data_IF_431396089960
#
_entry.id   IF_431396089960
#
_cell.length_a   1.000
_cell.length_b   1.000
_cell.length_c   1.000
_cell.angle_alpha   90.00
_cell.angle_beta   90.00
_cell.angle_gamma   90.00
#
_symmetry.space_group_name_H-M   'P 1'
#
loop_
_entity.id
_entity.type
_entity.pdbx_description
1 polymer ?
#
# COMPACT_ATOMS: atom_id res chain seq x y z
N UNK A 1 -34.99 -16.70 -36.44
CA UNK A 1 -35.05 -16.61 -34.93
C UNK A 1 -33.89 -16.55 -34.57
N UNK A 2 -33.68 -15.14 -33.47
CA UNK A 2 -32.79 -14.52 -33.34
C UNK A 2 -32.33 -14.61 -31.79
N UNK A 3 -31.73 -15.07 -31.36
CA UNK A 3 -31.26 -15.78 -30.29
C UNK A 3 -30.66 -14.71 -29.33
N UNK A 4 -31.15 -14.36 -28.10
CA UNK A 4 -31.22 -12.96 -27.48
C UNK A 4 -30.20 -13.50 -26.35
N UNK A 5 -28.97 -13.21 -26.08
CA UNK A 5 -28.16 -13.75 -25.33
C UNK A 5 -28.08 -12.54 -23.78
N UNK A 6 -28.67 -13.36 -22.72
CA UNK A 6 -29.20 -12.71 -21.58
C UNK A 6 -27.78 -12.83 -20.79
N UNK A 7 -26.90 -11.94 -21.04
CA UNK A 7 -25.73 -11.53 -19.90
C UNK A 7 -25.58 -9.94 -19.14
N UNK A 8 -26.69 -10.52 -18.05
CA UNK A 8 -26.66 -9.34 -17.00
C UNK A 8 -27.50 -9.93 -15.47
N UNK A 9 -26.37 -10.30 -14.88
CA UNK A 9 -26.40 -10.38 -13.82
C UNK A 9 -25.10 -11.10 -13.01
N UNK A 10 -24.14 -10.42 -13.50
CA UNK A 10 -22.66 -10.21 -12.68
C UNK A 10 -22.19 -8.89 -12.28
N UNK A 11 -22.48 -7.84 -12.48
CA UNK A 11 -22.07 -6.44 -12.23
C UNK A 11 -22.89 -6.00 -10.87
N UNK A 12 -24.17 -6.38 -10.67
CA UNK A 12 -25.06 -5.93 -9.86
C UNK A 12 -24.38 -6.19 -8.66
N UNK A 13 -24.00 -7.51 -8.20
CA UNK A 13 -23.68 -8.06 -6.82
C UNK A 13 -22.14 -7.22 -6.80
N UNK A 14 -21.59 -6.64 -7.55
CA UNK A 14 -20.63 -5.49 -7.11
C UNK A 14 -20.61 -4.54 -6.79
N UNK A 15 -21.84 -4.06 -7.43
CA UNK A 15 -22.10 -2.36 -7.07
C UNK A 15 -22.62 -2.63 -5.23
N UNK A 16 -23.35 -3.43 -5.28
CA UNK A 16 -24.25 -3.68 -3.63
C UNK A 16 -23.57 -3.49 -2.87
N UNK A 17 -22.50 -4.83 -3.37
CA UNK A 17 -21.06 -4.64 -2.04
C UNK A 17 -19.91 -3.37 -1.70
N UNK A 18 -20.26 -2.67 -2.90
CA UNK A 18 -19.97 -1.56 -3.06
C UNK A 18 -20.13 -0.15 -2.35
N UNK A 19 -21.70 -0.38 -2.48
CA UNK A 19 -22.40 0.88 -1.87
C UNK A 19 -22.51 0.78 -0.33
N UNK A 20 -22.39 -0.68 -0.15
CA UNK A 20 -22.18 -1.11 1.35
C UNK A 20 -21.04 -0.68 2.16
N UNK A 21 -19.78 -1.00 1.47
CA UNK A 21 -18.92 -0.65 1.83
C UNK A 21 -18.33 1.23 2.14
N UNK A 22 -18.90 1.84 0.71
CA UNK A 22 -19.04 3.48 0.97
C UNK A 22 -19.95 3.69 2.57
N UNK A 23 -21.25 3.34 2.71
CA UNK A 23 -22.16 4.05 3.56
C UNK A 23 -21.08 3.55 5.07
N UNK A 24 -20.70 2.34 5.21
CA UNK A 24 -19.96 1.97 6.49
C UNK A 24 -18.97 2.63 6.62
N UNK A 25 -17.83 3.22 5.44
CA UNK A 25 -16.94 3.95 5.66
C UNK A 25 -17.38 5.57 5.65
N UNK A 26 -18.83 5.79 5.81
CA UNK A 26 -19.06 7.07 5.86
C UNK A 26 -19.64 7.43 7.26
N UNK A 27 -19.76 6.77 7.97
CA UNK A 27 -20.43 6.41 8.92
C UNK A 27 -19.63 6.18 10.17
N UNK A 28 -18.05 5.41 9.07
CA UNK A 28 -17.13 5.65 10.31
C UNK A 28 -16.22 6.85 10.16
N UNK A 29 -16.44 7.65 8.84
CA UNK A 29 -16.12 8.95 9.10
C UNK A 29 -16.61 10.14 10.00
N UNK A 30 -18.03 9.64 9.85
CA UNK A 30 -18.53 10.27 11.52
C UNK A 30 -18.52 10.22 12.82
N UNK A 31 -18.50 8.57 12.90
CA UNK A 31 -18.10 8.16 14.14
C UNK A 31 -16.52 8.94 14.66
N UNK A 32 -15.57 8.48 13.84
CA UNK A 32 -14.27 9.14 14.41
C UNK A 32 -14.39 10.52 14.28
N UNK A 33 -15.27 11.66 13.88
CA UNK A 33 -15.58 12.44 14.26
C UNK A 33 -15.65 12.50 15.86
N UNK A 34 -16.57 11.75 16.40
CA UNK A 34 -17.09 12.01 17.42
C UNK A 34 -16.43 11.28 18.82
N UNK A 35 -15.07 10.45 18.09
CA UNK A 35 -14.12 9.73 18.64
C UNK A 35 -12.85 10.48 18.77
N UNK A 36 -12.55 11.59 18.09
CA UNK A 36 -11.57 12.60 17.72
C UNK A 36 -11.79 13.48 18.84
N UNK A 37 -12.70 14.12 19.20
CA UNK A 37 -12.99 14.90 20.09
C UNK A 37 -13.10 14.33 22.07
N UNK A 38 -13.33 12.65 21.68
CA UNK A 38 -12.76 12.26 23.17
C UNK A 38 -11.53 11.68 23.51
N UNK A 39 -10.78 11.86 22.07
CA UNK A 39 -9.27 11.33 22.53
C UNK A 39 -7.98 12.21 22.40
N UNK A 40 -9.18 13.50 22.82
CA UNK A 40 -7.83 14.70 22.57
C UNK A 40 -6.76 14.86 23.75
N UNK A 41 -7.21 13.91 24.51
CA UNK A 41 -6.29 13.76 26.14
C UNK A 41 -4.98 13.35 26.10
N UNK A 42 -4.44 12.34 25.37
CA UNK A 42 -3.63 10.89 25.56
C UNK A 42 -1.99 11.40 24.43
N UNK A 43 -1.80 11.73 23.50
CA UNK A 43 -0.72 12.08 22.33
C UNK A 43 -0.09 13.12 23.11
N UNK A 44 0.86 13.59 24.04
CA UNK A 44 1.84 14.54 23.41
C UNK A 44 2.82 14.62 22.60
N UNK A 45 2.92 13.58 22.34
CA UNK A 45 3.49 13.76 21.04
C UNK A 45 3.31 13.89 19.79
N UNK A 46 2.48 13.70 19.44
CA UNK A 46 1.59 13.84 18.23
C UNK A 46 1.21 15.37 18.33
N UNK A 47 0.57 15.77 19.30
CA UNK A 47 0.40 17.24 19.82
C UNK A 47 1.45 17.96 19.51
N UNK A 48 3.00 17.65 19.95
CA UNK A 48 4.06 18.23 19.74
C UNK A 48 4.55 18.63 18.36
N UNK A 49 4.05 17.22 17.24
CA UNK A 49 4.69 17.67 16.00
C UNK A 49 3.58 18.60 15.31
N UNK A 50 2.01 18.38 15.48
CA UNK A 50 0.98 19.41 15.56
C UNK A 50 1.56 20.83 15.49
N UNK A 51 1.92 21.00 17.13
CA UNK A 51 2.29 22.23 17.75
C UNK A 51 3.45 22.59 16.84
N UNK A 52 4.35 21.98 16.14
CA UNK A 52 6.16 22.58 15.47
C UNK A 52 5.44 22.26 14.33
N UNK A 53 4.53 22.08 13.27
CA UNK A 53 4.02 22.27 12.05
C UNK A 53 4.93 21.89 10.70
N UNK A 54 6.11 20.62 11.58
CA UNK A 54 6.85 19.78 10.73
C UNK A 54 6.77 18.48 9.65
N UNK A 55 5.67 18.93 9.26
CA UNK A 55 4.92 17.71 8.12
C UNK A 55 5.23 17.97 7.12
N UNK A 56 6.09 19.13 6.56
CA UNK A 56 6.24 19.62 5.21
C UNK A 56 7.87 18.58 5.00
N UNK A 57 7.54 17.32 4.17
CA UNK A 57 8.61 16.87 3.59
C UNK A 57 8.52 16.41 2.09
N UNK A 58 9.54 16.82 1.49
CA UNK A 58 9.33 17.09 -0.09
C UNK A 58 10.17 16.22 -0.70
N UNK A 59 9.92 14.65 -1.18
CA UNK A 59 10.17 13.59 -1.76
C UNK A 59 11.23 14.06 -2.54
N UNK A 60 12.37 13.06 -2.65
CA UNK A 60 13.21 13.56 -3.35
C UNK A 60 13.08 12.80 -5.00
N UNK A 61 13.46 13.83 -6.50
CA UNK A 61 12.74 13.32 -7.48
C UNK A 61 13.37 12.02 -8.50
N UNK A 62 14.76 11.44 -7.16
CA UNK A 62 15.19 10.29 -8.23
C UNK A 62 14.43 8.80 -6.87
N UNK A 63 13.57 9.38 -5.75
CA UNK A 63 12.67 8.13 -4.93
C UNK A 63 11.84 8.14 -6.34
N UNK A 64 10.99 9.29 -6.58
CA UNK A 64 9.90 9.35 -8.12
C UNK A 64 10.34 8.49 -8.54
N UNK A 65 11.29 8.64 -9.26
CA UNK A 65 11.49 8.17 -10.79
C UNK A 65 11.79 6.93 -10.70
N UNK A 66 12.30 5.96 -9.54
CA UNK A 66 12.48 4.61 -8.66
C UNK A 66 11.43 4.17 -8.82
N UNK A 67 10.29 5.03 -8.33
CA UNK A 67 8.98 4.06 -7.62
C UNK A 67 8.05 3.70 -9.44
N UNK A 68 7.73 5.15 -10.12
CA UNK A 68 7.02 5.30 -11.17
C UNK A 68 7.35 4.41 -12.38
N UNK A 69 8.74 4.45 -12.32
CA UNK A 69 9.08 3.92 -13.67
C UNK A 69 8.56 2.00 -13.32
N UNK A 70 7.57 2.00 -12.77
CA UNK A 70 6.99 0.75 -12.43
C UNK A 70 5.88 0.44 -12.85
N UNK A 71 5.51 2.09 -12.91
CA UNK A 71 3.49 2.09 -13.26
C UNK A 71 3.16 2.47 -14.85
N UNK A 72 4.03 1.62 -15.75
CA UNK A 72 4.17 1.72 -17.16
C UNK A 72 2.81 1.76 -17.83
N UNK A 73 2.16 2.45 -18.32
CA UNK A 73 0.66 2.65 -19.02
C UNK A 73 -1.00 3.11 -17.94
N UNK A 74 -0.28 3.39 -16.73
CA UNK A 74 -1.07 3.47 -15.82
C UNK A 74 -1.65 5.06 -15.97
N UNK A 75 -0.67 6.01 -16.58
CA UNK A 75 -0.82 7.37 -16.61
C UNK A 75 -1.65 7.59 -18.30
N UNK A 76 -1.84 6.91 -19.17
CA UNK A 76 -1.98 7.23 -20.22
C UNK A 76 -3.32 8.13 -20.18
N UNK A 77 -4.17 8.90 -20.77
CA UNK A 77 -5.23 9.64 -20.62
C UNK A 77 -5.69 10.07 -19.15
N UNK A 78 -5.34 10.11 -17.91
CA UNK A 78 -5.54 10.55 -16.96
C UNK A 78 -5.22 11.10 -16.74
N UNK A 79 -5.94 12.04 -15.21
CA UNK A 79 -5.50 13.49 -15.18
C UNK A 79 -5.28 12.90 -13.75
N UNK A 80 -3.88 13.63 -13.59
CA UNK A 80 -3.01 13.46 -12.05
C UNK A 80 -3.42 14.56 -11.39
N UNK A 81 -3.08 14.17 -10.04
CA UNK A 81 -3.40 15.19 -9.04
C UNK A 81 -2.34 15.19 -8.04
N UNK A 82 -1.23 15.67 -7.85
CA UNK A 82 -0.69 16.09 -6.34
C UNK A 82 -0.95 16.87 -5.56
N UNK A 83 -2.38 15.98 -4.91
CA UNK A 83 -2.67 16.93 -3.87
C UNK A 83 -1.28 17.05 -2.93
N UNK A 84 -1.39 18.17 -1.91
CA UNK A 84 -1.03 18.43 -0.01
C UNK A 84 0.64 18.91 -1.08
N UNK A 85 1.27 18.77 -2.68
CA UNK A 85 2.58 18.82 -2.87
C UNK A 85 2.36 20.58 -3.99
N UNK A 86 3.22 21.76 -3.15
CA UNK A 86 3.29 23.00 -3.70
C UNK A 86 3.75 22.85 -4.81
N UNK A 87 3.41 23.39 -5.80
CA UNK A 87 3.55 22.57 -7.28
C UNK A 87 4.90 23.91 -7.81
N UNK A 88 5.55 24.57 -6.81
CA UNK A 88 6.98 25.39 -7.79
C UNK A 88 7.91 24.41 -6.77
N UNK A 89 7.41 23.83 -5.38
CA UNK A 89 8.79 23.24 -4.94
C UNK A 89 8.91 21.52 -5.07
N UNK A 90 7.03 21.00 -5.43
CA UNK A 90 7.08 19.50 -5.75
C UNK A 90 8.06 19.10 -6.66
N UNK A 91 8.60 17.87 -6.16
CA UNK A 91 9.30 17.36 -7.22
C UNK A 91 8.25 16.37 -7.60
N UNK A 92 7.27 16.11 -7.30
CA UNK A 92 6.14 15.26 -8.08
C UNK A 92 5.68 16.30 -8.96
N UNK A 93 5.08 16.92 -8.97
CA UNK A 93 4.64 18.31 -9.93
C UNK A 93 5.85 18.08 -11.24
N UNK A 94 7.28 18.05 -10.51
CA UNK A 94 8.14 18.17 -12.09
C UNK A 94 8.38 17.27 -12.50
N UNK A 95 8.37 15.99 -12.00
CA UNK A 95 8.19 14.87 -12.70
C UNK A 95 6.91 14.46 -13.53
N UNK A 96 5.73 14.97 -13.55
CA UNK A 96 4.93 14.76 -13.92
C UNK A 96 4.40 15.80 -15.47
N UNK A 97 5.32 16.93 -15.04
CA UNK A 97 5.12 17.71 -16.00
C UNK A 97 6.28 17.83 -17.13
N UNK A 98 7.57 16.64 -16.86
CA UNK A 98 8.56 16.82 -17.28
C UNK A 98 8.38 15.90 -18.47
N UNK A 99 7.61 14.73 -17.42
CA UNK A 99 7.34 13.66 -18.29
C UNK A 99 5.73 13.63 -19.11
N UNK A 100 5.05 14.56 -18.77
CA UNK A 100 3.75 14.86 -19.50
C UNK A 100 3.51 14.39 -20.59
N UNK A 101 4.18 14.25 -21.51
CA UNK A 101 3.91 13.86 -23.00
C UNK A 101 4.52 11.92 -23.08
N UNK A 102 5.31 11.93 -22.59
CA UNK A 102 6.09 10.16 -22.54
C UNK A 102 4.77 9.68 -21.89
N UNK A 103 4.49 9.99 -20.65
CA UNK A 103 3.08 9.02 -19.61
C UNK A 103 2.33 9.19 -20.28
N UNK A 104 1.70 10.08 -21.29
CA UNK A 104 0.28 9.75 -22.12
C UNK A 104 -0.55 11.18 -21.35
N UNK A 105 -0.47 11.47 -20.50
CA UNK A 105 -0.96 12.74 -19.51
C UNK A 105 -2.10 13.39 -20.41
N UNK A 106 -3.73 13.60 -19.49
CA UNK A 106 -4.57 14.64 -20.65
C UNK A 106 -4.40 15.88 -19.39
N UNK A 107 -4.09 15.73 -18.24
CA UNK A 107 -4.34 17.11 -17.10
C UNK A 107 -3.22 16.90 -15.79
N UNK A 108 -2.46 17.59 -15.34
CA UNK A 108 -1.94 17.64 -14.03
C UNK A 108 -2.51 18.42 -13.36
N UNK A 109 -2.93 18.30 -12.14
CA UNK A 109 -2.98 19.28 -10.93
C UNK A 109 -2.38 19.30 -9.97
N UNK A 110 -2.02 20.20 -9.06
CA UNK A 110 -1.19 20.56 -7.75
C UNK A 110 -1.54 21.33 -6.78
N UNK A 111 -2.05 21.03 -5.72
CA UNK A 111 -2.34 22.34 -5.21
C UNK A 111 -1.43 22.24 -3.46
N UNK A 112 -1.40 23.30 -2.77
CA UNK A 112 -0.22 23.45 -1.92
C UNK A 112 -1.59 23.77 -0.56
N UNK A 113 -1.25 23.35 0.35
CA UNK A 113 -1.72 23.75 2.32
C UNK A 113 -1.24 24.83 2.09
N UNK A 114 -1.53 26.36 2.60
CA UNK A 114 -0.75 27.04 3.51
C UNK A 114 -1.68 27.83 4.65
N UNK A 115 -1.31 27.10 6.01
CA UNK A 115 -1.91 28.15 6.95
C UNK A 115 -2.18 29.45 6.62
N UNK A 116 -3.50 29.64 6.92
CA UNK A 116 -4.16 31.44 7.28
C UNK A 116 -3.40 31.13 8.74
N UNK A 117 -2.34 32.92 9.18
CA UNK A 117 -2.24 32.91 10.06
C UNK A 117 -3.74 33.37 10.70
N UNK A 118 -4.11 32.96 12.07
CA UNK A 118 -5.41 33.30 12.54
C UNK A 118 -4.95 34.58 13.88
N UNK A 119 -4.00 34.77 14.15
CA UNK A 119 -3.79 35.43 15.20
C UNK A 119 -3.58 37.45 14.99
N UNK A 120 -4.16 37.90 15.91
CA UNK A 120 -4.21 39.54 15.97
C UNK A 120 -2.46 40.55 15.87
N UNK A 121 -1.72 38.97 15.99
CA UNK A 121 0.25 39.73 16.28
C UNK A 121 0.58 38.53 15.03
N UNK A 122 0.01 37.73 14.57
CA UNK A 122 0.87 36.68 13.57
C UNK A 122 1.32 37.78 12.02
N UNK A 123 2.84 37.27 12.29
CA UNK A 123 3.55 37.79 10.81
C UNK A 123 2.34 37.44 9.72
N UNK A 124 2.40 38.41 8.72
CA UNK A 124 1.23 37.98 7.21
C UNK A 124 1.62 36.78 6.73
N UNK A 125 0.59 36.27 6.90
CA UNK A 125 0.82 34.81 5.89
C UNK A 125 1.79 34.96 4.52
N UNK A 126 2.42 33.38 4.36
CA UNK A 126 3.45 33.32 3.66
C UNK A 126 2.95 32.86 2.47
N UNK A 127 1.83 34.17 1.53
CA UNK A 127 1.00 33.69 0.79
C UNK A 127 -0.27 33.58 0.21
N UNK A 128 -0.98 33.41 -0.23
CA UNK A 128 -2.86 32.45 -0.18
C UNK A 128 -2.43 31.13 -1.31
N UNK A 129 -2.85 29.95 -0.14
CA UNK A 129 -2.94 28.68 -1.02
C UNK A 129 -3.54 29.04 -2.35
N UNK A 130 -3.15 28.27 -3.22
CA UNK A 130 -3.12 28.29 -4.92
C UNK A 130 -3.12 26.77 -5.48
N UNK A 131 -3.42 26.52 -6.48
CA UNK A 131 -3.59 25.40 -7.26
C UNK A 131 -2.59 25.93 -8.67
N UNK A 132 -1.90 24.56 -9.35
CA UNK A 132 -1.72 24.98 -10.93
C UNK A 132 -2.58 23.50 -11.74
N UNK A 133 -2.59 24.09 -12.60
CA UNK A 133 -3.00 23.18 -14.00
C UNK A 133 -2.65 23.32 -15.02
N UNK A 134 -2.05 22.23 -15.35
CA UNK A 134 -1.14 22.32 -16.44
C UNK A 134 -1.43 21.10 -17.69
N UNK A 135 -1.77 21.30 -18.64
CA UNK A 135 -2.45 20.62 -20.28
C UNK A 135 -1.28 20.42 -21.09
N UNK A 136 0.05 20.40 -21.01
CA UNK A 136 1.06 20.19 -21.89
C UNK A 136 1.89 20.73 -22.45
N UNK A 137 1.42 22.25 -22.21
CA UNK A 137 2.45 23.23 -22.61
C UNK A 137 2.26 24.31 -21.36
N UNK A 138 3.39 25.57 -21.56
CA UNK A 138 3.60 26.63 -20.54
C UNK A 138 2.21 27.30 -21.02
N UNK A 139 1.68 27.26 -21.77
CA UNK A 139 0.73 28.80 -22.31
C UNK A 139 -0.57 27.73 -21.98
N UNK A 140 -0.87 26.66 -21.57
CA UNK A 140 -1.86 26.00 -20.68
C UNK A 140 -1.45 26.19 -19.59
N UNK A 141 -0.71 26.39 -18.91
CA UNK A 141 -0.77 26.25 -17.37
C UNK A 141 -1.65 27.98 -16.70
N UNK A 142 -2.38 26.77 -15.94
CA UNK A 142 -3.38 28.04 -15.07
C UNK A 142 -2.69 28.18 -13.57
N UNK A 143 -2.85 28.95 -12.59
CA UNK A 143 -2.67 28.64 -11.69
C UNK A 143 -3.99 29.71 -11.32
N UNK A 144 -4.87 29.16 -9.83
CA UNK A 144 -5.88 29.74 -9.43
C UNK A 144 -5.65 29.42 -7.78
N UNK A 145 -6.32 30.53 -7.32
CA UNK A 145 -5.94 30.33 -5.42
C UNK A 145 -7.32 30.10 -5.14
N UNK A 146 -7.16 29.50 -3.96
CA UNK A 146 -8.32 28.92 -3.08
C UNK A 146 -9.06 30.00 -2.11
N UNK A 147 -10.13 30.08 -1.75
CA UNK A 147 -10.25 31.35 -0.64
C UNK A 147 -10.19 30.57 0.70
N UNK A 148 -10.08 29.40 0.57
CA UNK A 148 -9.56 28.63 2.01
C UNK A 148 -8.00 28.54 2.28
N UNK A 149 -7.05 27.75 3.12
CA UNK A 149 -5.98 27.13 3.13
C UNK A 149 -5.49 26.31 2.74
N UNK A 150 -6.22 25.54 1.56
CA UNK A 150 -5.61 24.64 0.81
C UNK A 150 -5.81 23.25 1.61
N UNK A 151 -6.04 22.73 2.87
CA UNK A 151 -6.88 21.80 3.01
C UNK A 151 -7.44 21.29 2.12
N UNK A 152 -7.17 19.37 2.12
CA UNK A 152 -7.34 18.45 1.02
C UNK A 152 -8.62 18.03 0.95
N UNK A 153 -9.39 18.17 2.42
CA UNK A 153 -10.64 17.98 3.07
C UNK A 153 -11.76 19.47 2.63
N UNK A 154 -11.13 20.35 2.36
CA UNK A 154 -11.62 21.45 1.93
C UNK A 154 -12.74 21.03 0.57
N UNK A 155 -13.97 21.99 0.58
CA UNK A 155 -14.65 21.70 -0.40
C UNK A 155 -13.80 22.14 -1.66
N UNK A 156 -13.10 23.31 -1.96
CA UNK A 156 -12.43 23.42 -3.33
C UNK A 156 -11.27 22.23 -3.40
N UNK A 157 -10.78 21.87 -2.77
CA UNK A 157 -9.61 20.40 -2.98
C UNK A 157 -10.60 19.29 -3.52
N UNK A 158 -11.63 19.32 -2.69
CA UNK A 158 -12.31 18.36 -3.27
C UNK A 158 -13.10 18.46 -4.54
N UNK A 159 -13.18 19.44 -5.16
CA UNK A 159 -13.99 19.40 -6.23
C UNK A 159 -13.25 19.92 -7.53
N UNK A 160 -11.24 19.51 -7.09
CA UNK A 160 -10.12 19.03 -7.76
C UNK A 160 -9.59 17.55 -8.01
N UNK A 161 -10.08 16.91 -6.65
CA UNK A 161 -10.28 15.69 -6.72
C UNK A 161 -10.96 15.32 -7.14
N UNK A 162 -12.39 15.31 -7.91
CA UNK A 162 -13.61 15.06 -8.12
C UNK A 162 -13.14 14.49 -9.82
N UNK A 163 -12.35 15.94 -10.12
CA UNK A 163 -11.93 15.80 -11.51
C UNK A 163 -10.39 14.94 -11.44
N UNK A 164 -10.03 14.26 -11.07
CA UNK A 164 -8.83 13.86 -10.84
C UNK A 164 -9.27 12.35 -11.11
N UNK A 165 -8.17 11.33 -12.05
CA UNK A 165 -8.56 9.71 -12.05
C UNK A 165 -7.38 9.52 -10.93
N UNK A 166 -6.06 9.88 -10.80
CA UNK A 166 -4.96 9.46 -10.30
C UNK A 166 -4.61 10.08 -9.34
N UNK A 167 -4.32 10.12 -7.70
CA UNK A 167 -3.48 11.01 -6.79
C UNK A 167 -2.26 10.26 -6.47
N UNK A 168 -1.40 11.04 -6.96
CA UNK A 168 0.01 10.94 -6.47
C UNK A 168 0.44 11.65 -5.86
N UNK A 169 1.47 11.80 -4.40
CA UNK A 169 1.70 12.44 -3.34
C UNK A 169 2.18 12.16 -2.46
N UNK A 170 2.94 13.08 -1.58
CA UNK A 170 3.09 12.64 -0.26
C UNK A 170 2.91 13.46 0.85
N UNK A 171 1.76 12.77 1.32
CA UNK A 171 0.24 13.25 2.19
C UNK A 171 1.10 13.39 3.54
N UNK A 172 0.56 14.16 4.60
CA UNK A 172 0.87 14.69 5.84
C UNK A 172 0.86 13.15 6.97
N UNK A 173 1.77 12.87 7.13
CA UNK A 173 1.81 11.40 8.07
C UNK A 173 0.57 11.45 8.94
N UNK A 174 0.29 12.68 10.03
CA UNK A 174 -0.08 13.01 10.71
C UNK A 174 -1.56 12.49 10.66
N UNK A 175 -2.18 12.59 9.68
CA UNK A 175 -3.58 12.65 8.18
C UNK A 175 -3.80 11.88 7.68
N UNK A 176 -2.59 10.56 7.56
CA UNK A 176 -2.43 9.44 6.35
C UNK A 176 -3.57 8.75 6.29
N UNK A 177 -4.16 8.34 7.45
CA UNK A 177 -5.79 7.60 7.50
C UNK A 177 -6.83 8.37 6.67
N UNK A 178 -6.76 9.20 7.29
CA UNK A 178 -7.95 10.12 6.54
C UNK A 178 -7.89 10.63 5.08
N UNK A 179 -6.48 10.73 4.72
CA UNK A 179 -5.93 10.86 3.72
C UNK A 179 -6.84 9.63 2.56
N UNK A 180 -6.01 8.83 3.30
CA UNK A 180 -6.46 6.99 2.04
C UNK A 180 -7.72 6.44 2.07
N UNK A 181 -8.51 7.54 3.62
CA UNK A 181 -9.98 6.85 3.44
C UNK A 181 -10.54 8.14 2.27
N UNK A 182 -9.90 9.02 2.28
CA UNK A 182 -11.14 10.19 1.30
C UNK A 182 -10.30 9.63 0.25
N UNK A 183 -9.60 9.12 -0.67
CA UNK A 183 -9.30 8.40 -2.26
C UNK A 183 -9.77 7.71 -2.17
N UNK A 184 -10.42 6.09 -0.80
CA UNK A 184 -11.25 5.35 -0.99
C UNK A 184 -12.79 5.49 -1.23
N UNK A 185 -12.98 6.64 -0.73
CA UNK A 185 -14.27 7.26 -0.68
C UNK A 185 -14.57 7.72 -2.11
N UNK A 186 -13.56 8.23 -2.60
CA UNK A 186 -13.95 9.37 -3.68
C UNK A 186 -13.41 8.10 -4.75
N UNK A 187 -13.51 7.01 -5.02
CA UNK A 187 -13.12 5.91 -5.29
C UNK A 187 -11.79 6.83 -6.33
N UNK A 188 -11.02 6.99 -5.89
CA UNK A 188 -9.35 7.13 -6.67
C UNK A 188 -8.29 6.21 -6.50
N UNK A 189 -7.85 6.17 -7.67
CA UNK A 189 -6.41 5.24 -8.14
C UNK A 189 -5.45 6.01 -7.75
N UNK A 190 -4.56 5.59 -6.59
CA UNK A 190 -3.37 6.57 -6.23
C UNK A 190 -2.10 5.87 -6.09
N UNK A 191 -1.43 6.24 -5.79
CA UNK A 191 0.36 6.08 -5.30
C UNK A 191 0.69 7.21 -4.18
N UNK A 192 0.81 6.50 -3.08
CA UNK A 192 0.96 8.09 -1.74
C UNK A 192 2.37 7.23 -1.07
N UNK A 193 2.92 8.20 -0.40
CA UNK A 193 3.69 7.72 0.42
C UNK A 193 2.94 8.02 1.82
N UNK A 194 3.64 6.60 2.47
CA UNK A 194 3.41 6.76 4.23
C UNK A 194 4.18 6.39 5.47
N UNK A 195 4.25 6.17 6.02
CA UNK A 195 5.25 5.37 7.14
C UNK A 195 4.66 3.88 7.25
N UNK A 196 5.96 2.84 6.95
CA UNK A 196 5.46 1.75 6.79
C UNK A 196 4.57 1.09 8.47
N UNK A 197 4.48 1.81 9.25
CA UNK A 197 3.71 1.58 10.70
C UNK A 197 1.90 1.41 10.02
N UNK A 198 1.83 2.51 9.04
CA UNK A 198 0.55 2.38 8.19
C UNK A 198 -0.37 1.18 8.00
N UNK A 199 0.44 0.19 8.06
CA UNK A 199 0.19 -1.12 7.90
C UNK A 199 -0.26 -1.71 8.73
N UNK A 200 -0.14 -1.57 9.70
CA UNK A 200 -0.40 -1.77 10.61
C UNK A 200 -1.99 -1.13 11.73
N UNK A 201 -2.42 -0.24 10.95
CA UNK A 201 -3.60 0.88 11.19
C UNK A 201 -5.02 -0.49 10.93
N UNK A 202 -5.84 -0.82 11.51
CA UNK A 202 -7.05 -1.65 10.85
C UNK A 202 -7.58 -0.99 9.50
N UNK A 203 -8.01 0.18 9.24
CA UNK A 203 -8.24 0.51 7.96
C UNK A 203 -7.42 0.31 6.73
N UNK A 204 -6.28 0.24 7.19
CA UNK A 204 -4.99 0.36 5.74
C UNK A 204 -4.96 -1.52 5.49
N UNK A 205 -4.87 -1.89 6.65
CA UNK A 205 -4.96 -3.58 6.61
C UNK A 205 -6.19 -3.76 6.04
N UNK A 206 -7.04 -3.85 6.25
CA UNK A 206 -8.48 -4.07 5.33
C UNK A 206 -7.94 -4.03 4.06
N UNK A 207 -7.68 -2.74 3.64
CA UNK A 207 -7.58 -2.60 2.31
C UNK A 207 -6.51 -3.48 1.58
N UNK A 208 -5.43 -3.71 2.36
CA UNK A 208 -4.21 -5.06 1.95
C UNK A 208 -5.20 -6.17 1.74
N UNK A 209 -5.74 -6.75 2.62
CA UNK A 209 -5.99 -7.90 2.91
C UNK A 209 -7.38 -8.52 2.07
N UNK A 210 -8.10 -7.16 1.60
CA UNK A 210 -9.39 -7.04 0.25
C UNK A 210 -8.88 -6.76 -0.61
N UNK A 211 -7.58 -6.53 -0.70
CA UNK A 211 -6.90 -6.78 -2.26
C UNK A 211 -7.02 -5.51 -2.95
N UNK A 212 -7.73 -3.97 -1.70
CA UNK A 212 -7.92 -2.89 -2.91
C UNK A 212 -7.05 -2.07 -2.63
N UNK A 213 -5.68 -2.34 -2.16
CA UNK A 213 -4.66 -1.41 -1.78
C UNK A 213 -3.18 -2.58 -1.73
N UNK A 214 -2.24 -2.13 -1.92
CA UNK A 214 -0.60 -2.51 -2.15
C UNK A 214 0.31 -1.60 -1.55
N UNK A 215 1.52 -2.57 -1.34
CA UNK A 215 2.82 -1.92 -1.56
C UNK A 215 3.36 -1.40 -2.76
N UNK A 216 4.21 -0.32 -3.16
CA UNK A 216 4.75 -0.32 -3.74
C UNK A 216 6.33 -0.88 -4.14
N UNK A 217 6.88 -0.59 -4.93
CA UNK A 217 8.15 -1.79 -5.51
C UNK A 217 9.43 -1.01 -4.20
N UNK A 218 9.27 0.24 -4.17
CA UNK A 218 10.66 1.13 -2.57
C UNK A 218 9.70 0.81 -1.83
N UNK A 219 10.73 0.54 -0.35
CA UNK A 219 9.99 0.46 0.87
C UNK A 219 11.64 0.55 1.54
N UNK A 220 11.49 1.03 2.84
CA UNK A 220 12.13 1.30 3.91
C UNK A 220 13.37 1.77 3.35
N UNK A 221 14.68 1.31 2.64
CA UNK A 221 16.09 2.12 2.34
C UNK A 221 15.83 2.58 0.89
N UNK A 222 14.72 1.98 0.24
CA UNK A 222 14.47 2.24 -1.30
C UNK A 222 14.27 3.68 -1.32
N UNK A 223 13.38 4.44 0.18
CA UNK A 223 13.22 6.00 -0.42
C UNK A 223 14.64 5.88 0.42
N UNK A 224 15.22 6.93 -0.21
CA UNK A 224 16.64 7.77 0.33
C UNK A 224 16.13 8.46 1.09
N UNK A 225 15.38 10.03 1.75
CA UNK A 225 14.96 10.30 2.24
C UNK A 225 14.47 11.81 1.66
N UNK A 226 14.06 12.70 2.80
CA UNK A 226 12.92 13.58 2.24
C UNK A 226 13.97 15.02 2.77
N UNK A 227 13.69 16.07 1.34
CA UNK A 227 14.03 17.18 1.44
C UNK A 227 13.18 17.98 2.47
N UNK A 228 13.74 18.94 3.65
CA UNK A 228 13.37 19.58 4.90
C UNK A 228 13.70 21.04 4.56
N UNK A 229 12.87 22.21 5.09
CA UNK A 229 13.40 23.28 5.01
C UNK A 229 14.17 23.81 6.26
N UNK A 230 15.06 24.82 5.79
CA UNK A 230 16.55 24.75 7.33
C UNK A 230 16.01 25.54 7.86
N UNK A 231 14.77 25.98 8.48
CA UNK A 231 14.61 25.91 9.82
C UNK A 231 14.06 24.88 10.56
N UNK A 232 13.79 23.31 10.00
CA UNK A 232 13.83 22.45 10.95
C UNK A 232 14.75 22.23 11.82
N UNK A 233 14.42 22.09 12.90
CA UNK A 233 15.14 21.60 14.00
C UNK A 233 15.66 20.10 14.07
N UNK A 234 16.78 19.59 14.00
CA UNK A 234 17.02 18.03 13.69
C UNK A 234 16.17 17.36 15.25
N UNK A 235 15.41 15.75 14.82
CA UNK A 235 15.12 14.95 15.72
C UNK A 235 15.64 13.80 15.01
N UNK A 236 16.41 13.35 15.60
CA UNK A 236 17.01 11.85 15.70
C UNK A 236 17.34 11.06 14.39
N UNK A 237 17.26 11.48 13.29
CA UNK A 237 17.76 10.74 12.31
C UNK A 237 18.96 11.80 11.49
N UNK A 238 20.24 10.66 10.87
CA UNK A 238 21.26 11.15 10.31
C UNK A 238 20.58 12.15 9.11
N UNK A 239 21.50 13.39 9.02
CA UNK A 239 21.12 14.68 8.33
C UNK A 239 22.07 14.75 7.54
N UNK A 240 21.66 14.49 6.36
CA UNK A 240 22.73 14.70 5.07
C UNK A 240 22.56 15.63 4.31
N UNK A 241 23.54 16.37 3.63
CA UNK A 241 23.16 17.25 3.01
C UNK A 241 23.27 16.84 1.21
N UNK A 242 22.57 16.92 0.03
CA UNK A 242 22.38 16.86 -1.13
C UNK A 242 23.62 17.51 -2.16
N UNK A 243 23.82 17.29 -3.33
CA UNK A 243 24.54 17.99 -4.19
C UNK A 243 24.28 19.70 -4.41
N UNK A 244 22.92 19.75 -4.06
CA UNK A 244 22.27 21.29 -4.22
C UNK A 244 21.97 22.07 -3.02
N UNK A 245 23.23 21.63 -2.01
CA UNK A 245 22.82 21.86 -0.58
C UNK A 245 21.58 21.86 -0.07
N UNK A 246 20.92 21.17 0.04
CA UNK A 246 19.71 21.38 0.62
C UNK A 246 19.57 20.04 1.63
N UNK A 247 18.87 20.64 3.08
CA UNK A 247 19.07 19.28 3.95
C UNK A 247 18.34 18.09 3.44
N UNK A 248 18.40 17.03 3.58
CA UNK A 248 17.96 15.60 3.89
C UNK A 248 18.01 14.84 5.02
N UNK A 249 16.42 14.29 5.10
CA UNK A 249 16.20 13.90 6.51
C UNK A 249 16.57 12.24 6.08
N UNK A 250 17.12 11.46 6.04
CA UNK A 250 17.31 10.30 5.71
C UNK A 250 16.01 9.34 6.84
N UNK A 251 15.33 8.41 5.99
CA UNK A 251 14.18 7.57 6.69
C UNK A 251 14.12 6.08 6.27
N UNK A 252 14.38 5.23 7.30
CA UNK A 252 14.19 3.51 6.87
C UNK A 252 12.76 3.45 7.37
N UNK A 253 11.77 4.48 7.30
CA UNK A 253 10.32 3.32 7.82
C UNK A 253 9.47 4.20 7.08
N UNK A 254 9.43 4.55 5.62
CA UNK A 254 8.54 4.96 4.32
C UNK A 254 8.24 3.46 3.55
N UNK A 255 7.03 3.55 3.14
CA UNK A 255 6.55 2.71 2.26
C UNK A 255 5.97 3.52 1.05
N UNK A 256 5.58 2.90 -0.64
CA UNK A 256 4.61 3.62 -1.10
C UNK A 256 3.03 2.53 -1.16
N UNK A 257 1.80 3.51 -0.97
CA UNK A 257 1.08 2.45 -0.92
C UNK A 257 -0.12 3.19 -2.24
N UNK A 258 -0.36 1.83 -2.62
CA UNK A 258 -0.78 2.47 -4.07
C UNK A 258 -2.50 1.10 -4.19
N UNK A 259 -2.95 1.89 -5.05
CA UNK A 259 -4.05 0.51 -5.82
C UNK A 259 -4.22 0.31 -7.30
N UNK A 260 -3.32 0.73 -8.03
CA UNK A 260 -2.61 0.75 -9.52
C UNK A 260 -2.29 -0.63 -9.43
N UNK A 261 -2.05 -0.63 -10.94
CA UNK A 261 -1.62 -2.02 -11.30
C UNK A 261 -0.31 -2.23 -11.37
N UNK A 262 0.31 -3.02 -10.88
CA UNK A 262 1.46 -3.64 -10.60
C UNK A 262 2.04 -4.94 -10.91
N UNK A 263 3.14 -5.30 -11.76
CA UNK A 263 3.34 -6.35 -12.03
C UNK A 263 4.10 -7.35 -11.40
N UNK A 264 4.43 -6.53 -10.45
CA UNK A 264 5.64 -7.37 -9.38
C UNK A 264 5.01 -8.11 -8.60
N UNK A 265 3.39 -7.96 -8.58
CA UNK A 265 2.46 -8.60 -7.42
C UNK A 265 1.91 -10.19 -8.10
N UNK A 266 1.89 -9.95 -9.53
CA UNK A 266 1.86 -11.36 -9.94
C UNK A 266 3.08 -12.41 -10.11
N UNK A 267 4.17 -11.95 -9.77
CA UNK A 267 5.37 -12.68 -9.66
C UNK A 267 5.29 -13.73 -7.96
N UNK A 268 5.33 -15.20 -8.19
CA UNK A 268 5.61 -15.63 -6.92
C UNK A 268 6.66 -15.70 -6.28
N UNK A 269 6.35 -15.90 -5.38
CA UNK A 269 7.37 -16.23 -4.25
C UNK A 269 8.10 -17.73 -4.20
N UNK A 270 9.27 -17.41 -4.72
CA UNK A 270 10.31 -19.22 -5.31
C UNK A 270 10.21 -19.96 -3.63
N UNK A 271 9.71 -20.75 -3.46
CA UNK A 271 9.91 -21.47 -1.98
C UNK A 271 10.30 -22.75 -2.46
N UNK A 272 11.43 -22.53 -1.52
CA UNK A 272 12.58 -23.55 -1.82
C UNK A 272 12.88 -24.61 -0.43
N UNK A 273 11.84 -24.04 0.30
CA UNK A 273 12.09 -24.88 2.08
C UNK A 273 10.81 -26.03 1.84
N UNK A 274 11.08 -26.39 2.86
CA UNK A 274 9.94 -27.90 3.14
C UNK A 274 9.99 -27.68 4.86
N UNK A 275 8.49 -28.08 4.93
CA UNK A 275 8.03 -28.42 6.37
C UNK A 275 7.99 -29.43 6.74
N UNK A 276 7.86 -30.43 5.73
CA UNK A 276 8.47 -32.27 6.36
C UNK A 276 9.41 -32.72 6.32
N UNK A 277 9.87 -33.09 7.32
CA UNK A 277 11.09 -33.39 7.81
C UNK A 277 12.06 -32.34 8.48
N UNK A 278 10.99 -31.12 8.35
CA UNK A 278 12.10 -29.86 9.25
C UNK A 278 11.04 -29.31 10.44
N UNK A 279 10.35 -30.27 11.22
CA UNK A 279 9.40 -28.92 11.60
C UNK A 279 9.66 -28.56 12.77
N UNK A 280 11.19 -28.75 13.15
CA UNK A 280 11.65 -28.58 14.49
C UNK A 280 12.61 -26.86 14.17
N UNK A 281 12.57 -26.50 12.65
CA UNK A 281 12.52 -25.44 12.17
C UNK A 281 11.24 -24.22 11.89
N UNK A 282 10.28 -24.73 12.52
CA UNK A 282 8.83 -24.40 12.49
C UNK A 282 8.27 -23.90 13.71
N UNK A 283 8.47 -23.55 14.62
CA UNK A 283 7.89 -23.84 15.55
C UNK A 283 6.56 -23.44 15.79
N UNK A 284 5.20 -23.90 16.62
CA UNK A 284 4.02 -23.54 16.69
C UNK A 284 3.80 -22.45 17.93
N UNK A 285 2.71 -21.71 17.16
CA UNK A 285 2.19 -20.69 18.31
C UNK A 285 1.82 -21.63 19.52
N UNK A 286 1.51 -21.16 20.91
CA UNK A 286 0.86 -20.72 21.75
C UNK A 286 -0.24 -20.94 21.62
N UNK A 287 -1.09 -20.24 21.16
CA UNK A 287 -2.14 -19.06 21.14
C UNK A 287 -3.18 -19.32 19.30
N UNK A 288 -2.19 -20.30 18.80
CA UNK A 288 -3.04 -20.11 17.55
C UNK A 288 -2.08 -21.43 16.51
N UNK A 289 -3.35 -21.95 16.04
CA UNK A 289 -2.90 -23.12 15.22
C UNK A 289 -2.57 -22.57 13.55
N UNK A 290 -1.22 -22.34 14.19
CA UNK A 290 -0.32 -21.94 12.98
C UNK A 290 1.35 -22.31 13.61
N UNK A 291 2.16 -22.01 12.52
CA UNK A 291 3.43 -22.35 12.31
C UNK A 291 4.19 -20.46 12.29
N UNK A 292 5.22 -20.41 13.37
CA UNK A 292 5.98 -19.23 13.53
C UNK A 292 7.24 -18.97 11.99
N UNK A 293 7.27 -18.47 10.65
CA UNK A 293 8.04 -17.80 9.91
C UNK A 293 8.69 -16.78 10.50
N UNK A 294 10.02 -17.12 10.20
CA UNK A 294 11.27 -16.02 10.78
C UNK A 294 11.43 -15.06 9.64
N UNK A 295 11.56 -15.61 8.32
CA UNK A 295 11.63 -14.70 7.62
C UNK A 295 10.56 -15.51 5.86
N UNK A 296 10.46 -14.57 4.66
CA UNK A 296 9.74 -14.85 3.83
C UNK A 296 10.38 -15.66 3.02
N UNK A 297 12.00 -16.01 2.81
CA UNK A 297 12.66 -16.75 2.07
C UNK A 297 12.02 -18.31 2.70
N UNK A 298 12.36 -18.16 3.94
CA UNK A 298 11.69 -19.54 4.86
C UNK A 298 10.05 -20.05 4.62
N UNK A 299 9.42 -19.80 4.45
CA UNK A 299 8.12 -19.96 3.79
C UNK A 299 8.43 -21.62 3.20
N UNK A 300 7.27 -22.52 4.02
CA UNK A 300 7.60 -23.63 3.12
C UNK A 300 6.35 -23.93 2.02
N UNK A 301 7.05 -24.81 1.36
CA UNK A 301 6.07 -25.04 -0.04
C UNK A 301 5.04 -25.91 -0.01
N UNK A 302 5.35 -26.64 1.08
CA UNK A 302 4.40 -28.08 1.54
C UNK A 302 3.60 -28.14 2.79
N UNK A 303 3.44 -26.76 3.14
CA UNK A 303 2.56 -26.69 4.39
C UNK A 303 1.00 -25.93 4.32
N UNK A 304 0.16 -26.80 4.65
CA UNK A 304 -0.89 -26.28 4.00
C UNK A 304 -1.62 -25.29 5.14
N UNK A 305 -1.01 -25.40 6.60
CA UNK A 305 -1.65 -24.47 7.73
C UNK A 305 -1.55 -23.14 7.59
N UNK A 306 -2.03 -22.77 8.79
CA UNK A 306 -1.79 -21.04 8.60
C UNK A 306 -0.36 -21.02 9.14
N UNK A 307 0.62 -19.53 8.52
CA UNK A 307 1.94 -19.52 8.80
C UNK A 307 2.05 -18.11 9.13
N UNK A 308 2.26 -17.82 10.11
CA UNK A 308 2.69 -16.21 10.76
C UNK A 308 3.79 -15.59 10.19
N UNK A 309 4.14 -15.01 9.17
CA UNK A 309 4.80 -14.09 8.35
C UNK A 309 5.89 -13.07 8.74
N UNK A 310 6.72 -12.16 9.19
CA UNK A 310 6.73 -10.85 9.08
C UNK A 310 6.16 -9.59 7.92
N UNK A 311 5.72 -8.35 8.59
CA UNK A 311 5.29 -7.83 7.80
C UNK A 311 6.21 -7.33 6.29
N UNK A 312 7.19 -7.40 6.17
CA UNK A 312 7.67 -7.27 4.75
C UNK A 312 7.44 -8.57 4.15
N UNK A 313 6.65 -9.84 4.22
CA UNK A 313 6.13 -10.22 2.98
C UNK A 313 5.43 -10.07 2.30
N UNK A 314 4.50 -8.62 2.99
CA UNK A 314 3.29 -7.81 1.68
C UNK A 314 4.49 -6.98 0.56
N UNK A 315 6.05 -7.22 0.85
CA UNK A 315 6.26 -6.61 -0.65
C UNK A 315 6.31 -7.28 -1.53
N UNK A 316 6.53 -8.71 -1.40
CA UNK A 316 6.53 -9.91 -2.16
C UNK A 316 5.01 -10.70 -2.22
N UNK A 317 3.87 -10.58 -1.84
CA UNK A 317 2.89 -10.76 -1.74
C UNK A 317 2.09 -10.63 -3.27
N UNK A 318 2.03 -12.24 -3.39
CA UNK A 318 1.28 -12.48 -4.69
C UNK A 318 -0.14 -12.93 -4.22
N UNK A 319 -1.06 -12.80 -4.90
CA UNK A 319 -1.84 -12.97 -3.97
C UNK A 319 -3.38 -14.26 -4.84
N UNK A 320 -2.11 -14.66 -6.05
CA UNK A 320 -2.47 -15.80 -6.74
C UNK A 320 -2.11 -16.72 -5.45
N UNK A 321 -0.90 -16.53 -5.01
CA UNK A 321 -0.04 -17.63 -4.50
C UNK A 321 -0.30 -17.96 -2.73
N UNK A 322 -0.61 -17.02 -2.54
CA UNK A 322 -1.12 -16.64 -0.28
C UNK A 322 -2.67 -16.00 -0.36
N UNK A 323 -3.07 -16.36 0.29
CA UNK A 323 -4.30 -16.08 1.65
C UNK A 323 -3.79 -15.27 2.38
N UNK A 324 -3.88 -13.90 2.61
CA UNK A 324 -3.55 -12.96 4.18
C UNK A 324 -5.01 -13.81 4.61
N UNK A 325 -5.06 -14.35 6.28
CA UNK A 325 -6.20 -14.51 6.76
C UNK A 325 -6.61 -13.33 7.92
N UNK A 326 -4.97 -12.74 8.39
CA UNK A 326 -5.68 -11.87 9.75
C UNK A 326 -4.20 -11.37 9.99
N UNK A 327 -4.18 -10.40 10.64
CA UNK A 327 -2.67 -9.62 11.26
C UNK A 327 -2.84 -9.51 12.74
N UNK A 328 -1.64 -10.13 13.29
CA UNK A 328 -1.75 -10.24 14.38
C UNK A 328 -1.96 -10.19 15.84
N UNK A 329 -3.11 -11.31 15.35
CA UNK A 329 -4.19 -11.88 16.15
C UNK A 329 -3.75 -13.81 16.52
N UNK A 330 -3.60 -14.26 18.13
CA UNK A 330 -4.04 -15.60 18.54
C UNK A 330 -5.45 -15.44 18.49
N UNK A 331 -6.11 -16.56 18.85
CA UNK A 331 -7.24 -17.37 19.05
C UNK A 331 -7.35 -16.31 20.34
N UNK A 332 -6.84 -15.73 21.11
CA UNK A 332 -7.44 -15.03 22.36
C UNK A 332 -7.15 -13.68 21.93
N UNK A 333 -7.38 -13.32 20.46
CA UNK A 333 -7.37 -11.77 20.26
C UNK A 333 -5.94 -10.89 20.69
N UNK A 334 -5.10 -11.57 21.27
CA UNK A 334 -3.61 -11.32 21.43
C UNK A 334 -2.60 -11.67 20.33
N UNK A 335 -1.20 -11.24 20.50
CA UNK A 335 -0.24 -11.46 19.86
C UNK A 335 0.03 -12.70 19.46
N UNK A 336 0.07 -12.93 18.22
CA UNK A 336 1.19 -14.27 18.08
C UNK A 336 2.25 -14.94 19.19
N UNK A 337 2.05 -15.80 20.20
CA UNK A 337 3.43 -15.92 20.85
C UNK A 337 3.62 -17.56 20.94
N UNK A 338 5.26 -17.67 20.94
CA UNK A 338 6.00 -19.00 20.91
C UNK A 338 6.69 -19.03 22.08
N UNK A 339 6.61 -20.37 22.73
CA UNK A 339 7.22 -20.30 24.34
C UNK A 339 7.00 -19.24 25.07
N UNK A 340 5.73 -18.78 25.38
CA UNK A 340 5.51 -17.41 25.84
C UNK A 340 5.84 -16.26 25.60
N UNK A 341 6.67 -16.25 24.39
CA UNK A 341 7.04 -14.97 24.13
C UNK A 341 6.43 -14.51 22.88
N UNK A 342 5.91 -13.56 22.57
CA UNK A 342 5.49 -12.07 21.41
C UNK A 342 6.18 -11.34 20.41
N UNK A 343 7.28 -11.92 20.34
CA UNK A 343 8.36 -11.00 19.70
C UNK A 343 8.13 -10.07 18.98
N UNK A 344 7.41 -10.26 17.61
CA UNK A 344 7.07 -9.32 16.84
C UNK A 344 5.19 -9.83 15.85
N UNK A 345 5.07 -8.69 15.23
CA UNK A 345 4.19 -8.50 14.50
C UNK A 345 4.43 -9.38 13.52
N UNK A 346 2.92 -10.10 13.25
CA UNK A 346 3.06 -11.09 12.06
C UNK A 346 1.61 -10.91 11.41
N UNK A 347 1.91 -11.35 9.93
CA UNK A 347 0.59 -11.42 9.36
C UNK A 347 0.10 -13.18 8.99
N UNK A 348 -0.98 -13.62 9.72
CA UNK A 348 -1.52 -14.76 8.96
C UNK A 348 -1.50 -15.32 7.65
N UNK A 349 -0.76 -16.17 6.88
CA UNK A 349 -1.11 -16.79 5.59
C UNK A 349 -1.07 -18.04 5.35
N UNK A 350 -2.04 -18.21 4.34
CA UNK A 350 -2.23 -19.31 3.99
C UNK A 350 -1.33 -19.79 2.37
N UNK A 351 -0.80 -20.67 1.91
CA UNK A 351 -0.30 -21.13 0.73
C UNK A 351 -1.37 -21.71 0.07
N UNK A 352 -2.02 -21.03 -1.07
CA UNK A 352 -2.90 -21.62 -2.10
C UNK A 352 -2.69 -22.77 -2.61
N UNK A 353 -1.57 -22.89 -3.16
CA UNK A 353 -1.48 -24.08 -3.94
C UNK A 353 -0.28 -25.12 -3.21
N UNK A 354 -0.58 -25.41 -1.46
CA UNK A 354 0.79 -26.22 -1.46
C UNK A 354 0.90 -27.20 -2.21
N UNK A 355 2.92 -27.73 -2.19
CA UNK A 355 2.98 -29.01 -2.57
C UNK A 355 2.30 -30.08 -1.72
N UNK A 356 1.58 -30.81 -2.21
CA UNK A 356 1.08 -32.29 -1.89
C UNK A 356 2.02 -32.99 -1.84
N UNK A 357 2.71 -33.75 -1.09
CA UNK A 357 3.60 -34.86 -1.01
C UNK A 357 2.60 -35.83 -2.09
N UNK A 358 2.35 -36.29 -2.96
CA UNK A 358 2.12 -37.39 -3.18
C UNK A 358 2.99 -38.46 -2.97
N UNK A 359 2.20 -39.03 -1.51
CA UNK A 359 3.08 -40.28 -1.25
C UNK A 359 2.40 -41.76 -1.97
N UNK A 360 3.43 -42.00 -3.14
CA UNK A 360 2.88 -43.26 -3.99
C UNK A 360 3.28 -44.61 -3.08
N UNK A 361 1.95 -44.81 -2.36
CA UNK A 361 2.28 -45.91 -1.90
C UNK A 361 3.23 -47.11 -2.78
N UNK A 362 4.51 -47.03 -1.92
CA UNK A 362 5.55 -48.31 -2.46
C UNK A 362 4.91 -49.18 -2.05
N UNK A 363 3.51 -50.06 -2.16
CA UNK A 363 3.32 -51.58 -2.23
C UNK A 363 4.66 -52.17 -2.89
N UNK A 364 5.38 -52.64 -2.10
CA UNK A 364 5.74 -54.15 -2.62
C UNK A 364 4.89 -55.38 -2.76
N UNK A 365 4.52 -55.34 -3.59
CA UNK A 365 4.59 -56.96 -4.51
C UNK A 365 4.69 -57.50 -5.56
N UNK A 366 5.96 -57.43 -5.94
CA UNK A 366 6.51 -58.28 -7.31
C UNK A 366 5.47 -58.70 -8.10
N UNK A 367 4.82 -58.93 -9.19
CA UNK A 367 4.04 -59.81 -9.79
C UNK A 367 5.16 -61.35 -9.85
N UNK A 368 4.22 -62.23 -9.48
CA UNK A 368 4.92 -63.89 -9.46
C UNK A 368 4.67 -64.00 -11.57
N UNK A 369 5.89 -64.39 -11.54
CA UNK A 369 6.06 -65.16 -12.60
C UNK A 369 5.30 -65.95 -13.05
N UNK A 370 4.45 -65.96 -13.98
CA UNK A 370 3.15 -66.96 -14.96
C UNK A 370 4.20 -67.37 -15.92
N UNK A 371 4.67 -68.83 -15.50
CA UNK A 371 5.10 -69.83 -16.65
C UNK A 371 4.13 -70.19 -17.29
N UNK A 372 4.82 -69.78 -19.07
CA UNK A 372 4.12 -69.95 -20.37
C UNK A 372 4.60 -71.45 -20.29
N UNK A 373 3.51 -72.08 -20.57
CA UNK A 373 3.40 -73.43 -21.03
C UNK A 373 3.50 -73.41 -22.39
N UNK A 374 3.78 -74.10 -23.61
CA UNK A 374 3.85 -74.08 -24.70
C UNK A 374 2.91 -74.78 -25.46
N UNK A 375 2.02 -74.48 -26.47
CA UNK A 375 1.18 -75.71 -27.45
C UNK A 375 1.74 -74.96 -28.48
N UNK A 376 2.47 -76.16 -29.41
CA UNK A 376 2.46 -76.23 -30.71
C UNK A 376 1.24 -76.71 -31.25
N UNK A 377 0.94 -76.01 -32.22
CA UNK A 377 -0.26 -76.82 -33.51
C UNK A 377 0.36 -75.65 -34.83
N UNK A 378 0.69 -76.95 -35.33
CA UNK A 378 0.70 -76.87 -36.40
C UNK A 378 -0.94 -76.58 -37.45
N UNK A 379 -0.62 -76.29 -39.07
CA UNK A 379 -1.50 -76.62 -40.02
C UNK A 379 -2.15 -75.53 -40.69
N UNK A 380 -1.79 -75.65 -41.82
CA UNK A 380 -2.54 -75.22 -43.23
C UNK A 380 -2.06 -73.84 -44.21
#
# INVERSE_FOLDING_TARGET
MVGVYKGANVWNHAWDSWNIAADAWQGFAESNERLSMARQATNKNLQKAKRLKSDEFYTQLCDIERELQHYDGCFVDKVVYCNTDDPKNSNFFKFFKHNFRKLGLRKLIASCYKEQSSGLFSEPARGQAYYCVYEGSEETTKVGYFHGDGDFRSEECLALLKQADIVVTNPPFSLFREFVAQLVAYQKDFLVIGNINAITYKEIFELIQGNRAWLGVNLGRGISGFIVPDHYEQYGSEVDINANGQKIISTNNCLWLTNLDLAQRRKDINLTKHYSGNEHCYPKYDNCDGINVNKTMDIPKDYPGLMGVPITFLHKYNPSQFEIVRFRKGDDGKDLCVNGKCPYFRILVKNRVPLTSTIIPTNGQAPAQASASSLNMQIG
#
